data_IF_559700293167
#
_entry.id   IF_559700293167
#
_cell.length_a   1.000
_cell.length_b   1.000
_cell.length_c   1.000
_cell.angle_alpha   90.00
_cell.angle_beta   90.00
_cell.angle_gamma   90.00
#
_symmetry.space_group_name_H-M   'P 1'
#
loop_
_entity.id
_entity.type
_entity.pdbx_description
1 polymer ?
#
# COMPACT_ATOMS: atom_id res chain seq x y z
N UNK A 1 10.03 -0.70 -9.28
CA UNK A 1 9.10 -0.12 -10.47
C UNK A 1 7.38 0.30 -10.97
N UNK A 2 7.50 1.78 -10.31
CA UNK A 2 6.14 1.94 -10.57
C UNK A 2 5.97 1.95 -12.08
N UNK A 3 4.07 1.87 -12.20
CA UNK A 3 3.97 1.90 -13.81
C UNK A 3 2.58 2.96 -13.89
N UNK A 4 2.60 3.96 -14.34
CA UNK A 4 1.82 5.22 -14.13
C UNK A 4 1.11 5.24 -15.47
N UNK A 5 0.75 3.97 -16.52
CA UNK A 5 0.53 3.71 -17.43
C UNK A 5 -1.42 4.23 -17.17
N UNK A 6 -1.39 3.18 -16.00
CA UNK A 6 -2.91 3.00 -15.66
C UNK A 6 -3.26 4.07 -14.83
N UNK A 7 -2.25 5.26 -14.45
CA UNK A 7 -3.01 6.22 -13.90
C UNK A 7 -3.29 7.20 -14.42
N UNK A 8 -2.43 7.17 -15.59
CA UNK A 8 -2.35 8.27 -16.51
C UNK A 8 -3.64 8.28 -17.37
N UNK A 9 -3.51 6.71 -18.05
CA UNK A 9 -5.31 6.75 -18.34
C UNK A 9 -6.35 7.06 -17.95
N UNK A 10 -6.56 7.27 -16.21
CA UNK A 10 -7.56 7.29 -15.76
C UNK A 10 -7.75 8.95 -15.90
N UNK A 11 -6.79 9.63 -15.46
CA UNK A 11 -6.29 10.69 -15.88
C UNK A 11 -6.64 11.37 -16.98
N UNK A 12 -7.35 10.65 -18.38
CA UNK A 12 -7.02 11.45 -19.40
C UNK A 12 -6.17 11.65 -20.31
N UNK A 13 -5.06 11.63 -19.56
CA UNK A 13 -3.68 12.45 -19.91
C UNK A 13 -3.28 13.38 -19.08
N UNK A 14 -4.24 13.84 -18.28
CA UNK A 14 -3.69 15.21 -17.46
C UNK A 14 -2.73 14.94 -16.24
N UNK A 15 -1.41 15.51 -16.74
CA UNK A 15 0.34 15.50 -15.90
C UNK A 15 0.28 16.00 -14.67
N UNK A 16 -1.14 17.14 -14.83
CA UNK A 16 -0.91 17.74 -13.40
C UNK A 16 -2.11 16.96 -12.19
N UNK A 17 -2.94 16.60 -12.67
CA UNK A 17 -3.47 14.93 -11.94
C UNK A 17 -3.06 13.88 -11.64
N UNK A 18 -1.96 13.88 -12.20
CA UNK A 18 -1.00 12.19 -12.13
C UNK A 18 0.00 12.91 -11.05
N UNK A 19 0.72 14.15 -11.30
CA UNK A 19 1.70 14.51 -10.51
C UNK A 19 1.12 14.83 -9.00
N UNK A 20 -0.23 15.51 -8.94
CA UNK A 20 -0.63 15.48 -7.78
C UNK A 20 -1.23 13.99 -7.24
N UNK A 21 -1.33 13.11 -7.47
CA UNK A 21 -2.16 11.84 -7.50
C UNK A 21 -0.62 11.33 -6.40
N UNK A 22 0.60 11.61 -7.70
CA UNK A 22 1.38 10.58 -6.96
C UNK A 22 1.95 11.38 -5.37
N UNK A 23 1.77 12.89 -5.74
CA UNK A 23 2.42 13.45 -4.41
C UNK A 23 1.15 13.23 -3.14
N UNK A 24 0.50 12.84 -3.36
CA UNK A 24 -0.54 12.18 -2.34
C UNK A 24 -0.37 10.89 -1.94
N UNK A 25 -0.21 9.96 -3.09
CA UNK A 25 0.12 8.83 -2.70
C UNK A 25 1.55 8.51 -1.59
N UNK A 26 2.57 9.47 -2.01
CA UNK A 26 3.85 9.56 -1.24
C UNK A 26 3.68 10.00 0.05
N UNK A 27 2.53 11.04 0.34
CA UNK A 27 2.65 11.35 1.51
C UNK A 27 2.01 10.14 2.45
N UNK A 28 0.64 9.86 2.09
CA UNK A 28 -0.58 9.30 2.93
C UNK A 28 0.07 7.69 2.86
N UNK A 29 0.89 7.02 1.79
CA UNK A 29 1.03 5.32 1.84
C UNK A 29 1.64 5.05 2.59
N UNK A 30 3.25 6.28 3.23
CA UNK A 30 4.11 5.38 4.57
C UNK A 30 3.42 5.82 5.63
N UNK A 31 2.37 6.73 5.80
CA UNK A 31 1.67 6.74 7.12
C UNK A 31 0.71 5.72 7.24
N UNK A 32 -0.17 4.86 5.99
CA UNK A 32 -1.00 4.10 5.85
C UNK A 32 -0.16 2.63 6.51
N UNK A 33 0.65 2.53 5.65
CA UNK A 33 2.02 1.31 6.04
C UNK A 33 2.41 1.39 7.77
N UNK A 34 2.57 2.45 7.75
CA UNK A 34 3.03 2.40 9.22
C UNK A 34 2.37 2.21 10.72
N UNK A 35 0.62 2.66 10.19
CA UNK A 35 -0.09 2.22 11.05
C UNK A 35 -0.67 0.86 11.05
N UNK A 36 -0.40 -0.38 10.36
CA UNK A 36 -0.59 -1.59 10.19
C UNK A 36 -0.31 -2.17 11.33
N UNK A 37 0.49 -1.99 11.61
CA UNK A 37 1.27 -2.81 13.59
C UNK A 37 0.05 -2.79 14.06
N UNK A 38 -0.47 -1.31 14.39
CA UNK A 38 -0.95 -0.95 15.26
C UNK A 38 -2.45 -1.28 15.71
N UNK A 39 -3.46 -1.71 14.10
CA UNK A 39 -4.29 -2.56 14.30
C UNK A 39 -3.95 -3.45 14.70
N UNK A 40 -3.09 -4.59 13.86
CA UNK A 40 -3.08 -5.93 14.47
C UNK A 40 -2.58 -6.18 16.37
N UNK A 41 -1.83 -4.96 16.55
CA UNK A 41 -1.63 -5.01 18.53
C UNK A 41 -2.92 -5.07 19.34
N UNK A 42 -3.81 -4.05 18.42
CA UNK A 42 -5.08 -3.53 18.95
C UNK A 42 -6.62 -4.53 18.80
N UNK A 43 -6.28 -5.30 17.69
CA UNK A 43 -7.31 -6.00 17.45
C UNK A 43 -8.48 -5.43 16.41
N UNK A 44 -7.99 -4.56 16.07
CA UNK A 44 -8.86 -4.05 15.25
C UNK A 44 -8.89 -4.18 13.47
N UNK A 45 -9.31 -5.30 13.55
CA UNK A 45 -9.71 -6.19 12.53
C UNK A 45 -10.25 -5.44 10.84
N UNK A 46 -11.23 -5.05 11.38
CA UNK A 46 -12.37 -4.33 10.51
C UNK A 46 -11.44 -3.19 10.28
N UNK A 47 -10.83 -1.84 10.65
CA UNK A 47 -10.06 -1.22 10.70
C UNK A 47 -8.68 -1.67 9.46
N UNK A 48 -8.08 -2.76 10.56
CA UNK A 48 -6.80 -3.10 9.48
C UNK A 48 -7.53 -3.50 7.89
N UNK A 49 -8.50 -4.67 7.64
CA UNK A 49 -9.40 -4.77 6.48
C UNK A 49 -9.41 -3.43 5.39
N UNK A 50 -9.94 -2.25 6.19
CA UNK A 50 -9.98 -1.27 5.66
C UNK A 50 -8.90 -0.35 4.91
N UNK A 51 -8.03 -0.67 5.69
CA UNK A 51 -6.54 -0.01 5.59
C UNK A 51 -5.83 -1.04 4.05
N UNK A 52 -6.09 -2.14 4.19
CA UNK A 52 -5.52 -2.82 3.42
C UNK A 52 -6.15 -2.62 1.86
N UNK A 53 -6.91 -2.53 2.14
CA UNK A 53 -8.25 -2.48 0.92
C UNK A 53 -7.88 -1.08 0.08
N UNK A 54 -7.81 0.04 0.63
CA UNK A 54 -7.11 1.16 0.62
C UNK A 54 -6.07 1.15 -0.24
N UNK A 55 -4.70 0.64 0.35
CA UNK A 55 -3.68 0.39 0.24
C UNK A 55 -3.42 -0.58 -1.73
N UNK A 56 -4.46 -1.62 -0.98
CA UNK A 56 -4.33 -2.36 -2.16
C UNK A 56 -4.48 -1.80 -3.97
N UNK A 57 -6.21 -0.69 -3.55
CA UNK A 57 -6.41 0.04 -4.75
C UNK A 57 -5.40 1.26 -5.10
N UNK A 58 -4.30 1.81 -3.79
CA UNK A 58 -3.55 2.67 -4.37
C UNK A 58 -2.36 1.99 -4.95
N UNK A 59 -2.18 0.88 -4.55
CA UNK A 59 -0.92 0.60 -5.20
C UNK A 59 -1.47 -0.39 -6.89
N UNK A 60 -2.47 -0.58 -6.97
CA UNK A 60 -2.74 -0.95 -8.21
C UNK A 60 -2.78 -0.15 -9.18
N UNK A 61 -3.31 1.56 -8.92
CA UNK A 61 -3.26 2.42 -9.37
C UNK A 61 -2.03 3.16 -10.47
N UNK A 62 -0.83 2.78 -8.95
CA UNK A 62 0.58 3.29 -9.67
C UNK A 62 1.31 1.62 -9.93
N UNK A 63 0.33 0.81 -10.30
CA UNK A 63 0.77 -0.27 -11.20
C UNK A 63 2.04 -1.17 -10.17
N UNK A 64 2.11 -0.69 -8.90
CA UNK A 64 2.10 -2.07 -8.05
C UNK A 64 1.95 -3.08 -7.38
N UNK A 65 1.48 -3.65 -8.45
CA UNK A 65 0.64 -5.13 -8.26
C UNK A 65 1.33 -5.69 -7.48
N UNK A 66 2.44 -6.09 -7.27
CA UNK A 66 3.16 -7.08 -6.53
C UNK A 66 2.88 -6.58 -4.86
N UNK A 67 2.65 -5.05 -4.85
CA UNK A 67 2.27 -4.68 -3.26
C UNK A 67 0.91 -5.28 -3.04
N UNK A 68 -0.01 -4.24 -4.21
CA UNK A 68 -1.30 -4.86 -4.05
C UNK A 68 -2.00 -6.20 -4.17
N UNK A 69 -1.38 -7.36 -4.55
CA UNK A 69 -1.37 -8.91 -4.20
C UNK A 69 -1.20 -9.03 -2.78
N UNK A 70 -0.06 -8.42 -2.18
CA UNK A 70 0.19 -8.80 -0.79
C UNK A 70 -0.86 -8.15 -0.34
N UNK A 71 -1.89 -6.78 -0.46
CA UNK A 71 -2.25 -6.43 0.35
C UNK A 71 -3.84 -7.50 -0.09
N UNK A 72 -3.69 -7.49 -0.86
CA UNK A 72 -4.95 -8.69 -1.05
C UNK A 72 -5.36 -9.64 -0.31
N UNK A 73 -4.04 -10.49 -0.45
CA UNK A 73 -3.94 -11.63 0.52
C UNK A 73 -4.04 -12.09 1.97
N UNK A 74 -3.77 -10.23 1.75
CA UNK A 74 -3.85 -10.01 3.78
C UNK A 74 -5.29 -9.23 4.06
N UNK A 75 -6.05 -8.40 3.14
CA UNK A 75 -7.21 -8.53 3.15
C UNK A 75 -7.71 -9.67 3.57
N UNK A 76 -7.99 -10.42 2.71
CA UNK A 76 -8.47 -11.64 2.43
C UNK A 76 -8.60 -12.61 3.65
N UNK A 77 -7.11 -12.59 4.16
CA UNK A 77 -6.77 -13.52 5.40
C UNK A 77 -7.39 -12.84 6.93
N UNK A 78 -7.72 -11.65 6.81
CA UNK A 78 -8.40 -11.20 7.50
C UNK A 78 -9.90 -10.90 7.92
N UNK A 79 -10.59 -11.09 6.77
CA UNK A 79 -11.53 -11.31 6.05
C UNK A 79 -11.95 -12.48 6.43
N UNK A 80 -11.22 -13.32 6.30
CA UNK A 80 -11.77 -14.78 6.77
C UNK A 80 -11.09 -15.12 8.02
N UNK A 81 -10.89 -14.16 8.65
CA UNK A 81 -10.55 -14.59 10.56
C UNK A 81 -9.21 -15.40 10.85
N UNK A 82 -8.49 -15.17 9.54
CA UNK A 82 -7.26 -16.38 9.74
C UNK A 82 -6.23 -15.44 10.12
N UNK A 83 -6.49 -14.55 11.23
CA UNK A 83 -5.35 -13.55 11.76
C UNK A 83 -4.18 -14.50 12.63
N UNK A 84 -4.05 -15.60 12.91
CA UNK A 84 -3.18 -16.07 13.73
C UNK A 84 -1.50 -15.60 12.91
N UNK A 85 -1.48 -15.51 11.46
CA UNK A 85 -0.36 -15.21 10.98
C UNK A 85 -0.22 -13.46 10.58
N UNK A 86 -1.09 -12.88 11.05
CA UNK A 86 -1.42 -11.76 10.13
C UNK A 86 -0.05 -10.48 10.32
N UNK A 87 0.09 -9.94 11.61
CA UNK A 87 1.53 -9.67 11.91
C UNK A 87 2.34 -9.63 11.67
N UNK A 88 3.25 -11.22 11.46
CA UNK A 88 4.05 -11.78 10.71
C UNK A 88 4.02 -11.27 9.21
N UNK A 89 3.03 -11.50 8.71
CA UNK A 89 3.23 -11.20 7.05
C UNK A 89 3.25 -9.51 7.06
N UNK A 90 2.55 -9.08 7.80
CA UNK A 90 2.70 -6.98 7.91
C UNK A 90 3.90 -6.88 8.20
N UNK A 91 4.57 -7.52 9.04
CA UNK A 91 6.26 -6.86 9.38
C UNK A 91 6.52 -7.46 8.36
N UNK A 92 6.98 -8.87 7.20
CA UNK A 92 7.70 -9.00 6.31
C UNK A 92 7.04 -7.88 5.25
N UNK A 93 6.23 -7.20 5.11
CA UNK A 93 5.56 -6.48 4.39
C UNK A 93 6.18 -5.47 4.38
N UNK A 94 6.45 -4.58 6.04
CA UNK A 94 6.82 -3.35 6.14
C UNK A 94 8.64 -3.25 5.70
N UNK A 95 8.86 -4.58 5.64
CA UNK A 95 10.72 -4.16 5.60
C UNK A 95 10.76 -4.20 4.00
N UNK A 96 9.81 -5.17 3.47
CA UNK A 96 10.05 -5.21 1.71
C UNK A 96 9.36 -3.49 1.29
N UNK A 97 8.40 -2.95 2.15
CA UNK A 97 8.18 -2.07 1.47
C UNK A 97 9.04 -0.73 1.82
N UNK A 98 9.47 -0.64 2.64
CA UNK A 98 10.85 -0.09 3.49
C UNK A 98 11.58 0.01 2.16
N UNK A 99 12.37 -1.11 2.59
CA UNK A 99 13.79 -1.09 1.10
C UNK A 99 13.45 -0.72 -0.34
N UNK A 100 12.14 -1.23 -0.65
CA UNK A 100 11.21 -0.50 -1.60
C UNK A 100 11.18 0.81 -2.43
N UNK A 101 10.82 1.73 -1.16
CA UNK A 101 10.69 3.16 -1.22
C UNK A 101 11.78 3.90 -0.85
N UNK A 102 12.98 3.36 0.10
CA UNK A 102 14.04 3.54 -0.13
C UNK A 102 15.04 3.49 -1.64
N UNK A 103 14.77 3.04 -2.15
CA UNK A 103 15.46 2.10 -3.50
C UNK A 103 14.66 3.24 -4.43
N UNK A 104 13.25 3.54 -4.58
CA UNK A 104 12.33 4.34 -5.44
C UNK A 104 12.22 5.59 -5.41
N UNK A 105 12.75 6.17 -4.11
CA UNK A 105 12.57 7.81 -4.01
C UNK A 105 13.35 8.31 -2.98
N UNK A 106 14.25 7.56 -2.17
CA UNK A 106 15.38 8.37 -1.62
C UNK A 106 16.43 9.03 -2.69
N UNK A 107 16.21 10.11 -2.24
CA UNK A 107 16.62 11.31 -3.23
C UNK A 107 18.42 11.52 -2.96
N UNK A 108 18.92 10.92 -4.14
CA UNK A 108 20.48 10.91 -3.41
C UNK A 108 20.57 12.11 -2.54
N UNK A 109 20.91 12.10 -1.41
CA UNK A 109 21.79 13.46 -0.92
C UNK A 109 22.78 14.05 -1.79
#
# INVERSE_FOLDING_TARGET
MMDLTLLKSLMSGDQKLVDHFISIFKSQVPAQVAALPGFCESGEWEELSTALHSLKTQFSYVGMAEFAELMREMEESVDNGETGSITSRIGGFIMKFDNFWQSEFAESE
#
